data_IF_791227744675
#
_entry.id   IF_791227744675
#
_cell.length_a   1.000
_cell.length_b   1.000
_cell.length_c   1.000
_cell.angle_alpha   90.00
_cell.angle_beta   90.00
_cell.angle_gamma   90.00
#
_symmetry.space_group_name_H-M   'P 1'
#
loop_
_entity.id
_entity.type
_entity.pdbx_description
1 polymer ?
#
# COMPACT_ATOMS: atom_id res chain seq x y z
N UNK A 1 23.64 27.10 7.82
CA UNK A 1 23.72 25.99 9.26
C UNK A 1 23.78 24.88 7.88
N UNK A 2 24.15 23.82 7.91
CA UNK A 2 24.68 22.73 6.90
C UNK A 2 23.50 21.78 7.02
N UNK A 3 23.22 20.66 5.80
CA UNK A 3 22.47 20.12 5.81
C UNK A 3 22.14 18.69 6.55
N UNK A 4 23.36 18.57 7.36
CA UNK A 4 23.62 17.73 8.29
C UNK A 4 23.15 18.29 9.55
N UNK A 5 23.05 19.23 10.06
CA UNK A 5 22.82 19.08 10.88
C UNK A 5 21.31 19.49 11.33
N UNK A 6 20.90 19.65 9.65
CA UNK A 6 19.32 19.74 9.89
C UNK A 6 18.69 18.19 9.84
N UNK A 7 19.69 16.88 9.27
CA UNK A 7 19.13 15.74 9.26
C UNK A 7 19.30 15.43 10.14
N UNK A 8 19.99 15.56 11.57
CA UNK A 8 20.78 14.95 12.67
C UNK A 8 19.47 15.82 13.34
N UNK A 9 19.01 16.91 13.26
CA UNK A 9 17.58 16.95 13.87
C UNK A 9 15.94 16.38 14.17
N UNK A 10 16.54 16.24 12.23
CA UNK A 10 15.30 15.28 12.11
C UNK A 10 14.97 13.91 12.98
N UNK A 11 16.25 13.27 12.64
CA UNK A 11 16.89 11.69 13.56
C UNK A 11 16.35 12.11 14.93
N UNK A 12 17.18 13.01 15.26
CA UNK A 12 16.91 13.31 17.00
C UNK A 12 15.23 13.46 17.45
N UNK A 13 14.24 13.77 16.41
CA UNK A 13 12.96 14.30 16.48
C UNK A 13 12.10 12.82 16.59
N UNK A 14 12.57 11.97 15.14
CA UNK A 14 12.03 10.72 15.19
C UNK A 14 12.15 9.38 16.53
N UNK A 15 13.76 9.69 16.44
CA UNK A 15 13.37 9.05 18.15
C UNK A 15 12.64 9.05 19.31
N UNK A 16 12.93 10.73 19.80
CA UNK A 16 12.37 10.99 20.48
C UNK A 16 10.39 10.90 20.55
N UNK A 17 10.08 10.64 19.40
CA UNK A 17 8.89 10.06 18.77
C UNK A 17 8.56 8.58 19.33
N UNK A 18 9.40 8.03 18.88
CA UNK A 18 9.91 6.44 19.21
C UNK A 18 9.84 6.19 20.36
N UNK A 19 10.16 6.82 21.45
CA UNK A 19 10.48 6.87 22.90
C UNK A 19 9.25 6.75 23.32
N UNK A 20 8.12 7.83 22.69
CA UNK A 20 7.00 8.42 23.11
C UNK A 20 5.49 7.36 22.85
N UNK A 21 5.96 6.74 21.63
CA UNK A 21 5.32 5.61 21.28
C UNK A 21 5.73 4.63 22.37
N UNK A 22 6.39 3.95 22.46
CA UNK A 22 7.22 2.62 23.50
C UNK A 22 6.30 2.92 24.90
N UNK A 23 6.05 4.17 25.72
CA UNK A 23 5.88 4.97 26.97
C UNK A 23 4.47 4.62 26.28
N UNK A 24 3.64 4.60 25.43
CA UNK A 24 1.97 4.71 25.44
C UNK A 24 1.97 3.31 25.54
N UNK A 25 2.78 2.43 24.52
CA UNK A 25 2.28 0.98 24.55
C UNK A 25 2.39 0.35 26.12
N UNK A 26 3.54 0.97 26.69
CA UNK A 26 3.57 0.17 28.08
C UNK A 26 2.81 1.02 28.78
N UNK A 27 2.10 2.39 28.70
CA UNK A 27 0.77 2.39 29.66
C UNK A 27 -0.58 1.71 29.30
N UNK A 28 -0.41 1.50 27.91
CA UNK A 28 -1.63 0.43 27.77
C UNK A 28 -1.52 -1.21 28.44
N UNK A 29 -0.28 -1.73 27.82
CA UNK A 29 0.09 -3.03 28.62
C UNK A 29 -0.65 -3.08 30.56
N UNK A 30 -0.47 -2.01 31.19
CA UNK A 30 -0.46 -1.89 32.64
C UNK A 30 -1.81 -1.47 32.66
N UNK A 31 -2.47 -0.97 32.28
CA UNK A 31 -3.99 -0.77 31.86
C UNK A 31 -4.76 -1.75 32.02
N UNK A 32 -4.08 -3.49 31.05
CA UNK A 32 -4.70 -4.21 30.76
C UNK A 32 -4.48 -5.57 31.38
N UNK A 33 -3.38 -4.98 32.43
CA UNK A 33 -2.64 -6.43 33.50
C UNK A 33 -3.72 -5.62 34.87
N UNK A 34 -3.96 -4.25 35.02
CA UNK A 34 -4.89 -3.82 36.28
C UNK A 34 -6.33 -4.62 35.90
N UNK A 35 -7.09 -4.36 34.53
CA UNK A 35 -8.59 -4.93 34.00
C UNK A 35 -8.22 -6.45 34.47
N UNK A 36 -7.47 -7.45 34.09
CA UNK A 36 -7.39 -9.12 34.28
C UNK A 36 -7.52 -9.19 35.87
N UNK A 37 -6.61 -8.09 36.61
CA UNK A 37 -6.86 -8.08 37.99
C UNK A 37 -8.05 -7.96 38.64
N UNK A 38 -8.59 -6.84 37.66
CA UNK A 38 -10.09 -6.25 38.84
C UNK A 38 -10.85 -7.25 37.88
N UNK A 39 -10.87 -8.49 36.72
CA UNK A 39 -11.99 -9.19 36.44
C UNK A 39 -11.11 -10.54 37.43
N UNK A 40 -10.40 -11.03 37.78
CA UNK A 40 -9.89 -12.06 39.01
C UNK A 40 -11.11 -11.75 40.26
N UNK A 41 -10.73 -10.64 40.79
CA UNK A 41 -11.51 -10.17 42.22
C UNK A 41 -13.00 -9.73 42.35
N UNK A 42 -13.67 -9.59 41.01
CA UNK A 42 -14.86 -9.12 41.15
C UNK A 42 -15.95 -10.01 40.81
N UNK A 43 -17.16 -10.70 41.83
CA UNK A 43 -18.55 -11.01 41.82
C UNK A 43 -18.55 -10.82 40.40
N UNK A 44 -19.09 -11.50 39.95
CA UNK A 44 -20.12 -11.66 38.17
C UNK A 44 -20.58 -10.69 37.75
N UNK A 45 -21.31 -9.69 38.55
CA UNK A 45 -22.33 -8.72 38.05
C UNK A 45 -21.36 -7.30 38.35
N UNK A 46 -20.23 -7.24 38.75
CA UNK A 46 -19.65 -6.08 39.48
C UNK A 46 -18.34 -5.88 38.06
N UNK A 47 -17.95 -6.84 37.71
CA UNK A 47 -16.70 -6.97 36.82
C UNK A 47 -17.53 -7.09 35.13
N UNK A 48 -18.76 -6.76 35.27
CA UNK A 48 -18.86 -6.23 33.58
C UNK A 48 -19.22 -4.98 33.33
N UNK A 49 -19.67 -4.37 34.49
CA UNK A 49 -19.34 -3.10 34.36
C UNK A 49 -18.26 -2.01 34.47
N UNK A 50 -16.89 -2.85 35.48
CA UNK A 50 -16.04 -2.32 35.52
C UNK A 50 -15.11 -3.00 34.47
N UNK A 51 -15.17 -3.88 33.38
CA UNK A 51 -14.43 -4.34 32.11
C UNK A 51 -15.45 -3.24 31.10
N UNK A 52 -16.06 -3.14 31.44
CA UNK A 52 -16.90 -1.93 30.04
C UNK A 52 -16.27 -0.34 30.43
N UNK A 53 -16.07 -0.40 30.99
CA UNK A 53 -15.57 1.52 31.67
C UNK A 53 -14.09 1.01 31.56
N UNK A 54 -12.98 0.28 31.74
CA UNK A 54 -11.90 -0.09 30.74
C UNK A 54 -11.57 -0.03 29.82
N UNK A 55 -12.17 -1.24 29.25
CA UNK A 55 -12.49 -1.11 27.51
C UNK A 55 -12.56 0.15 26.97
N UNK A 56 -13.85 1.13 27.38
CA UNK A 56 -14.34 1.83 26.89
C UNK A 56 -12.51 2.99 26.76
N UNK A 57 -11.95 3.25 27.86
CA UNK A 57 -11.00 3.83 27.78
C UNK A 57 -9.75 3.46 27.18
N UNK A 58 -9.58 1.97 27.29
CA UNK A 58 -8.62 0.97 26.35
C UNK A 58 -8.99 1.95 24.74
N UNK A 59 -9.83 1.69 24.41
CA UNK A 59 -10.20 2.57 22.90
C UNK A 59 -10.50 3.59 22.62
N UNK A 60 -10.41 4.99 23.67
CA UNK A 60 -10.27 6.53 23.71
C UNK A 60 -9.24 6.52 23.28
N UNK A 61 -8.09 6.00 24.13
CA UNK A 61 -6.57 5.73 24.74
C UNK A 61 -5.49 5.57 23.04
N UNK A 62 -6.43 3.67 22.69
CA UNK A 62 -5.67 3.51 21.32
C UNK A 62 -6.38 4.53 19.84
N UNK A 63 -7.32 5.06 20.17
CA UNK A 63 -7.65 6.02 19.20
C UNK A 63 -6.95 7.23 19.03
N UNK A 64 -6.64 7.71 20.03
CA UNK A 64 -5.55 8.90 20.51
C UNK A 64 -4.10 8.05 19.59
N UNK A 65 -3.63 7.06 20.43
CA UNK A 65 -2.45 7.30 19.99
C UNK A 65 -2.21 6.95 18.47
N UNK A 66 -3.65 6.31 17.51
CA UNK A 66 -3.43 5.90 16.51
C UNK A 66 -2.86 7.49 15.46
N UNK A 67 -3.90 8.39 16.44
CA UNK A 67 -3.76 9.90 15.46
C UNK A 67 -2.54 10.25 15.68
N UNK A 68 -1.81 10.25 17.16
CA UNK A 68 -0.49 10.96 17.06
C UNK A 68 -0.07 10.48 15.80
N UNK A 69 0.59 8.79 16.48
CA UNK A 69 1.29 7.88 15.47
C UNK A 69 0.83 8.55 13.66
N UNK A 70 0.11 8.90 13.53
CA UNK A 70 -0.42 8.80 12.15
C UNK A 70 0.16 10.82 11.71
N UNK A 71 0.20 11.20 12.59
CA UNK A 71 0.74 12.86 12.60
C UNK A 71 2.15 12.59 12.37
N UNK A 72 2.86 11.91 13.37
CA UNK A 72 3.90 11.48 13.06
C UNK A 72 4.40 11.01 11.47
N UNK A 73 4.28 10.00 10.89
CA UNK A 73 4.01 9.27 10.03
C UNK A 73 4.07 10.16 8.78
N UNK A 74 2.62 10.93 8.90
CA UNK A 74 2.52 12.33 7.81
C UNK A 74 3.95 13.36 7.91
N UNK A 75 4.18 13.93 9.46
CA UNK A 75 5.60 14.65 9.30
C UNK A 75 6.76 13.86 8.84
N UNK A 76 6.83 12.52 9.22
CA UNK A 76 8.50 11.94 8.42
C UNK A 76 8.16 11.80 7.25
N UNK A 77 7.05 11.98 6.46
CA UNK A 77 6.61 11.58 4.95
C UNK A 77 7.09 12.85 4.42
N UNK A 78 6.51 14.14 5.19
CA UNK A 78 7.14 15.61 4.49
C UNK A 78 8.07 15.88 4.92
N UNK A 79 8.81 15.55 5.69
CA UNK A 79 10.97 15.79 6.14
C UNK A 79 11.46 14.59 5.07
N UNK A 80 11.11 13.64 4.56
CA UNK A 80 11.15 12.46 3.66
C UNK A 80 11.29 13.06 1.84
N UNK A 81 10.14 13.82 1.65
CA UNK A 81 9.96 14.51 0.42
C UNK A 81 11.09 15.66 0.82
N UNK A 82 11.44 16.74 1.66
CA UNK A 82 11.96 18.18 1.29
C UNK A 82 13.68 17.27 1.12
N UNK A 83 14.26 16.26 2.10
CA UNK A 83 14.93 16.03 1.92
C UNK A 83 15.52 15.30 0.41
N UNK A 84 14.27 14.92 -0.13
CA UNK A 84 14.64 14.41 -1.44
C UNK A 84 14.31 15.57 -2.59
N UNK A 85 14.22 16.89 -2.22
CA UNK A 85 14.12 17.84 -3.20
C UNK A 85 15.19 18.34 -2.93
N UNK A 86 16.04 18.55 -1.78
CA UNK A 86 17.20 19.16 -1.18
C UNK A 86 18.23 18.86 -1.63
N UNK A 87 18.29 17.24 -1.48
CA UNK A 87 19.77 16.36 -2.77
C UNK A 87 19.11 16.58 -4.13
N UNK A 88 18.05 16.75 -4.56
CA UNK A 88 18.12 16.92 -6.27
C UNK A 88 18.48 17.89 -6.79
N UNK A 89 18.28 19.06 -5.34
CA UNK A 89 18.71 20.94 -5.60
C UNK A 89 20.11 20.82 -5.51
N UNK A 90 20.51 19.85 -4.76
CA UNK A 90 22.62 19.94 -4.48
C UNK A 90 22.71 19.09 -5.40
N UNK A 91 22.72 18.53 -6.01
CA UNK A 91 23.24 17.58 -7.26
C UNK A 91 22.96 18.13 -8.17
N UNK A 92 22.05 19.01 -8.84
CA UNK A 92 21.91 20.05 -10.18
C UNK A 92 22.53 21.26 -9.76
N UNK A 93 23.41 21.55 -8.46
CA UNK A 93 24.67 22.45 -8.78
C UNK A 93 26.17 22.41 -9.21
N UNK A 94 26.85 20.94 -9.22
CA UNK A 94 27.67 20.21 -10.00
C UNK A 94 27.46 19.47 -10.66
N UNK A 95 28.47 19.55 -11.94
CA UNK A 95 29.14 18.88 -12.67
C UNK A 95 28.00 18.58 -13.78
N UNK A 96 28.24 19.01 -15.09
CA UNK A 96 27.43 18.16 -16.47
C UNK A 96 27.71 16.68 -16.66
N UNK A 97 26.36 16.50 -16.02
CA UNK A 97 25.86 15.52 -16.23
C UNK A 97 23.94 15.46 -17.10
N UNK A 98 23.90 15.38 -18.74
CA UNK A 98 22.65 15.62 -18.56
C UNK A 98 21.73 14.83 -18.46
N UNK A 99 20.83 14.21 -17.58
CA UNK A 99 19.90 13.08 -17.13
C UNK A 99 18.55 12.92 -18.18
N UNK A 100 19.35 11.35 -18.75
CA UNK A 100 18.40 11.31 -19.41
C UNK A 100 16.64 10.99 -18.73
N UNK A 101 16.36 11.61 -18.14
CA UNK A 101 14.63 11.63 -17.06
C UNK A 101 13.68 11.96 -17.57
N UNK A 102 13.72 11.60 -19.19
CA UNK A 102 12.99 11.53 -19.45
C UNK A 102 11.77 10.23 -20.03
N UNK A 103 12.22 9.38 -19.81
CA UNK A 103 11.71 7.86 -20.25
C UNK A 103 10.78 7.45 -19.01
N UNK A 104 10.49 7.56 -18.09
CA UNK A 104 9.78 7.59 -17.16
C UNK A 104 8.15 7.88 -17.19
N UNK A 105 8.40 9.28 -17.62
CA UNK A 105 7.15 9.25 -18.26
C UNK A 105 6.71 9.42 -19.62
N UNK A 106 7.34 8.95 -20.72
CA UNK A 106 6.89 8.56 -21.77
C UNK A 106 5.76 7.32 -21.96
N UNK A 107 4.94 7.67 -22.89
CA UNK A 107 4.04 5.89 -22.81
C UNK A 107 5.27 4.99 -23.38
N UNK A 108 4.89 3.87 -22.76
CA UNK A 108 5.43 2.66 -22.57
C UNK A 108 6.04 2.76 -24.87
N UNK A 109 7.30 2.11 -25.22
CA UNK A 109 7.46 2.27 -26.53
C UNK A 109 6.92 0.93 -26.57
N UNK A 110 5.91 0.57 -28.57
CA UNK A 110 4.48 0.10 -28.64
C UNK A 110 4.46 -1.15 -27.80
N UNK A 111 4.09 -0.58 -26.76
CA UNK A 111 3.07 -2.52 -26.18
C UNK A 111 2.40 -2.89 -26.50
N UNK A 112 2.70 -4.60 -27.19
CA UNK A 112 2.12 -5.15 -27.47
C UNK A 112 1.78 -5.99 -26.50
N UNK A 113 0.45 -5.90 -25.70
CA UNK A 113 -0.56 -6.93 -24.87
C UNK A 113 -0.55 -8.04 -25.02
N UNK A 114 -0.94 -8.31 -26.98
CA UNK A 114 -1.99 -9.51 -27.23
C UNK A 114 -0.02 -10.46 -27.15
N UNK A 115 0.99 -10.34 -27.20
CA UNK A 115 2.03 -11.08 -27.88
C UNK A 115 2.68 -11.30 -25.52
N UNK A 116 2.50 -10.20 -24.80
CA UNK A 116 2.55 -10.49 -23.57
C UNK A 116 1.76 -11.66 -23.20
N UNK A 117 0.21 -11.38 -23.57
CA UNK A 117 -0.77 -12.24 -22.97
C UNK A 117 -0.42 -13.86 -23.45
N UNK A 118 0.16 -13.89 -24.95
CA UNK A 118 0.39 -14.89 -25.68
C UNK A 118 1.93 -16.10 -24.78
N UNK A 119 2.44 -15.28 -24.10
CA UNK A 119 3.77 -16.11 -23.07
C UNK A 119 2.96 -16.09 -22.17
N UNK A 120 1.95 -15.84 -21.54
CA UNK A 120 1.56 -16.17 -20.08
C UNK A 120 1.26 -17.50 -19.90
N UNK A 121 1.31 -18.07 -18.60
CA UNK A 121 0.74 -19.27 -18.42
C UNK A 121 -1.20 -19.56 -18.82
N UNK A 122 -1.33 -20.06 -19.31
CA UNK A 122 -2.83 -20.28 -19.17
C UNK A 122 -4.29 -19.77 -17.99
N UNK A 123 -5.29 -19.26 -18.20
CA UNK A 123 -6.17 -19.17 -16.65
C UNK A 123 -6.92 -20.55 -16.49
N UNK A 124 -5.82 -21.36 -15.96
CA UNK A 124 -6.79 -22.71 -15.88
C UNK A 124 -8.07 -22.68 -14.08
N UNK A 125 -9.09 -23.06 -14.58
CA UNK A 125 -9.85 -22.94 -13.76
C UNK A 125 -10.27 -24.87 -13.65
N UNK A 126 -8.91 -25.22 -12.85
CA UNK A 126 -9.33 -26.83 -12.55
C UNK A 126 -9.90 -27.57 -11.43
N UNK A 127 -10.94 -27.73 -11.06
CA UNK A 127 -11.75 -28.40 -9.93
C UNK A 127 -10.78 -28.96 -8.80
N UNK A 128 -10.80 -28.29 -7.87
CA UNK A 128 -10.00 -28.55 -6.28
C UNK A 128 -8.68 -27.23 -6.27
N UNK A 129 -9.01 -26.28 -7.67
CA UNK A 129 -7.20 -25.89 -7.51
C UNK A 129 -8.07 -24.40 -7.88
N UNK A 130 -7.68 -23.12 -6.53
CA UNK A 130 -7.89 -21.94 -7.09
C UNK A 130 -7.55 -21.29 -8.10
N UNK A 131 -7.77 -20.66 -8.54
CA UNK A 131 -7.58 -20.48 -10.82
C UNK A 131 -6.37 -19.07 -9.85
N UNK A 132 -5.23 -19.23 -10.75
CA UNK A 132 -4.79 -18.17 -10.53
C UNK A 132 -4.30 -17.46 -11.45
N UNK A 133 -4.58 -16.06 -11.22
CA UNK A 133 -3.91 -14.80 -12.59
C UNK A 133 -2.91 -14.63 -12.36
N UNK A 134 -2.06 -14.88 -13.43
CA UNK A 134 -0.72 -14.42 -13.61
C UNK A 134 -0.71 -13.32 -14.43
N UNK A 135 0.00 -12.15 -14.17
CA UNK A 135 0.30 -10.54 -14.69
C UNK A 135 1.22 -10.34 -15.33
N UNK A 136 1.82 -9.58 -15.97
CA UNK A 136 3.51 -8.92 -16.39
C UNK A 136 2.77 -7.11 -16.07
N UNK A 137 3.67 -6.91 -16.09
CA UNK A 137 3.89 -5.07 -15.56
C UNK A 137 4.98 -4.44 -16.76
N UNK A 138 4.73 -4.11 -17.43
CA UNK A 138 5.52 -2.99 -18.09
C UNK A 138 5.65 -1.60 -18.06
N UNK A 139 6.59 -1.28 -17.47
CA UNK A 139 6.88 0.09 -17.69
C UNK A 139 7.47 1.24 -18.80
N UNK A 140 7.88 2.42 -18.25
CA UNK A 140 8.27 2.98 -19.95
C UNK A 140 9.94 3.41 -19.79
N UNK A 141 10.30 2.90 -18.51
CA UNK A 141 11.37 2.64 -18.45
C UNK A 141 12.09 1.23 -18.75
N UNK A 142 11.52 0.53 -19.38
CA UNK A 142 11.74 -1.13 -19.97
C UNK A 142 11.51 -2.36 -18.59
N UNK A 143 11.10 -1.44 -17.46
CA UNK A 143 10.98 -2.43 -16.46
C UNK A 143 9.74 -3.04 -16.62
N UNK A 144 10.11 -4.79 -16.50
CA UNK A 144 9.11 -5.97 -16.59
C UNK A 144 9.09 -6.39 -15.24
N UNK A 145 8.21 -6.81 -14.60
CA UNK A 145 8.00 -7.42 -13.51
C UNK A 145 7.05 -8.40 -13.96
N UNK A 146 6.74 -9.76 -12.67
CA UNK A 146 5.65 -10.46 -12.84
C UNK A 146 4.99 -10.73 -11.36
N UNK A 147 3.80 -11.07 -11.58
CA UNK A 147 2.80 -11.35 -10.40
C UNK A 147 1.90 -12.39 -10.21
N UNK A 148 1.80 -13.14 -9.59
CA UNK A 148 0.71 -14.12 -9.41
C UNK A 148 -0.18 -14.00 -8.35
N UNK A 149 -1.58 -14.19 -8.60
CA UNK A 149 -2.31 -14.30 -7.34
C UNK A 149 -2.23 -15.01 -6.37
N UNK A 150 -2.42 -14.77 -5.06
CA UNK A 150 -2.34 -15.68 -3.94
C UNK A 150 -1.69 -14.95 -2.88
N UNK A 151 -1.34 -15.44 -1.82
CA UNK A 151 -0.76 -14.71 -0.27
C UNK A 151 0.63 -14.86 -0.68
N UNK A 152 1.48 -13.96 -0.42
CA UNK A 152 2.69 -13.77 -0.77
C UNK A 152 3.40 -12.53 1.16
N UNK A 153 4.87 -12.23 0.20
CA UNK A 153 5.10 -11.32 1.02
C UNK A 153 4.52 -9.99 1.31
N UNK A 154 4.25 -10.06 -0.18
CA UNK A 154 3.28 -8.25 -0.33
C UNK A 154 2.21 -8.36 0.18
N UNK A 155 1.06 -9.34 0.64
CA UNK A 155 -0.08 -9.36 1.09
C UNK A 155 -0.21 -8.00 2.66
N UNK A 156 0.76 -8.60 3.24
CA UNK A 156 0.67 -7.68 4.55
C UNK A 156 0.72 -6.08 4.54
N UNK A 157 1.83 -6.10 3.47
CA UNK A 157 2.06 -4.48 2.64
C UNK A 157 0.73 -3.97 2.30
N UNK A 158 0.19 -5.09 1.16
CA UNK A 158 -0.96 -4.19 0.68
C UNK A 158 -2.11 -4.25 1.47
N UNK A 159 -2.42 -4.40 2.54
CA UNK A 159 -3.50 -4.68 3.70
C UNK A 159 -3.07 -3.20 4.38
N UNK A 160 -1.58 -3.12 4.57
CA UNK A 160 -1.24 -1.40 5.35
C UNK A 160 -1.75 -0.65 4.38
N UNK A 161 -1.41 -0.63 3.17
CA UNK A 161 -1.50 0.54 1.68
C UNK A 161 -3.23 0.73 1.68
N UNK A 162 -3.86 -0.44 1.55
CA UNK A 162 -4.99 0.11 1.59
C UNK A 162 -6.09 0.49 2.64
N UNK A 163 -5.86 0.22 4.03
CA UNK A 163 -5.96 0.95 4.80
C UNK A 163 -5.38 2.61 5.62
N UNK A 164 -4.53 2.56 4.53
CA UNK A 164 -4.43 4.14 4.83
C UNK A 164 -4.87 4.59 3.78
N UNK A 165 -5.28 4.02 2.44
CA UNK A 165 -5.12 4.79 1.13
C UNK A 165 -7.13 4.88 0.85
N UNK A 166 -7.77 3.32 1.67
CA UNK A 166 -9.51 3.36 1.69
C UNK A 166 -10.25 3.36 2.49
N UNK A 167 -9.78 3.98 3.95
CA UNK A 167 -10.15 3.22 4.95
C UNK A 167 -10.71 3.30 6.12
N UNK A 168 -11.33 2.39 7.13
CA UNK A 168 -11.62 1.68 8.10
C UNK A 168 -12.44 0.57 7.54
N UNK A 169 -12.52 0.47 6.49
CA UNK A 169 -13.81 -0.83 5.73
C UNK A 169 -12.89 -1.98 6.02
N UNK A 170 -12.99 -2.62 7.03
CA UNK A 170 -12.39 -4.20 6.95
C UNK A 170 -13.79 -5.13 7.17
N UNK A 171 -13.55 -5.87 6.48
CA UNK A 171 -14.12 -7.03 6.27
C UNK A 171 -13.79 -8.06 7.41
N UNK A 172 -14.45 -8.78 8.38
CA UNK A 172 -13.18 -9.79 9.58
C UNK A 172 -12.44 -9.94 8.79
N UNK A 173 -12.85 -11.12 7.72
CA UNK A 173 -11.92 -11.83 7.31
C UNK A 173 -10.76 -11.15 5.77
N UNK A 174 -10.57 -9.68 6.11
CA UNK A 174 -9.45 -9.29 5.03
C UNK A 174 -10.54 -8.69 3.63
N UNK A 175 -9.74 -8.14 2.90
CA UNK A 175 -10.14 -8.18 1.49
C UNK A 175 -9.78 -9.37 0.58
N UNK A 176 -10.05 -9.92 -0.06
CA UNK A 176 -9.97 -10.78 -1.05
C UNK A 176 -9.14 -10.56 -1.91
N UNK A 177 -9.32 -9.21 -2.56
CA UNK A 177 -8.61 -8.59 -3.18
C UNK A 177 -6.85 -8.34 -2.85
N UNK A 178 -6.38 -8.25 -1.91
CA UNK A 178 -5.26 -8.19 -0.83
C UNK A 178 -4.21 -9.18 -2.04
N UNK A 179 -4.54 -10.30 -2.43
CA UNK A 179 -3.69 -11.12 -2.50
C UNK A 179 -3.90 -11.58 -4.32
N UNK A 180 -4.48 -10.11 -5.14
CA UNK A 180 -4.40 -9.85 -6.22
C UNK A 180 -3.25 -9.78 -7.30
N UNK A 181 -3.07 -9.79 -8.30
CA UNK A 181 -1.79 -9.44 -8.84
C UNK A 181 -1.71 -8.19 -9.77
N UNK A 182 -3.07 -7.56 -9.88
CA UNK A 182 -3.11 -6.27 -9.80
C UNK A 182 -3.07 -5.29 -9.01
N UNK A 183 -3.25 -5.31 -7.34
CA UNK A 183 -2.62 -4.58 -6.51
C UNK A 183 -0.95 -5.24 -6.02
N UNK A 184 -1.27 -6.05 -6.29
CA UNK A 184 0.63 -6.27 -6.26
C UNK A 184 1.49 -5.12 -7.01
N UNK A 185 1.12 -5.24 -8.18
CA UNK A 185 1.77 -4.16 -9.71
C UNK A 185 1.78 -2.86 -9.15
N UNK A 186 0.39 -2.87 -8.31
CA UNK A 186 0.03 -0.80 -7.87
C UNK A 186 1.03 -0.84 -6.82
N UNK A 187 1.44 -1.88 -5.69
CA UNK A 187 2.39 -1.45 -4.72
C UNK A 187 3.82 -1.31 -5.38
N UNK A 188 3.96 -2.12 -6.43
CA UNK A 188 5.56 -2.16 -6.93
C UNK A 188 5.41 -1.28 -7.65
N UNK A 189 4.74 -0.25 -8.44
CA UNK A 189 4.44 1.17 -9.14
C UNK A 189 5.36 2.01 -7.67
N UNK A 190 4.19 1.48 -6.83
CA UNK A 190 4.60 3.15 -5.66
C UNK A 190 6.24 2.96 -5.29
N UNK A 191 6.46 1.52 -5.03
CA UNK A 191 7.96 0.95 -3.84
C UNK A 191 8.96 1.65 -5.33
N UNK A 192 8.39 1.29 -6.74
CA UNK A 192 9.98 2.00 -7.61
C UNK A 192 9.66 3.03 -8.10
N UNK A 193 8.83 4.21 -7.64
CA UNK A 193 8.40 5.03 -8.25
C UNK A 193 8.11 5.40 -9.70
N UNK A 194 7.22 4.35 -10.07
CA UNK A 194 6.81 4.00 -11.78
C UNK A 194 5.48 4.71 -11.88
N UNK A 195 5.09 5.76 -12.63
CA UNK A 195 4.44 6.80 -12.72
C UNK A 195 2.87 6.11 -13.61
N UNK A 196 3.91 5.46 -15.33
CA UNK A 196 3.05 5.11 -15.93
C UNK A 196 3.59 3.85 -16.35
N UNK A 197 2.58 2.59 -16.49
CA UNK A 197 2.75 1.37 -16.74
C UNK A 197 1.52 0.90 -17.56
N UNK A 198 2.08 -0.04 -18.52
CA UNK A 198 0.70 -1.71 -18.96
C UNK A 198 1.07 -3.20 -17.79
N UNK A 199 0.17 -3.30 -17.59
CA UNK A 199 -0.28 -4.55 -17.19
C UNK A 199 -1.03 -5.59 -17.69
N UNK A 200 -0.08 -6.63 -17.98
CA UNK A 200 -1.44 -7.64 -18.88
C UNK A 200 -1.92 -8.64 -17.60
N UNK A 201 -3.07 -8.70 -17.52
CA UNK A 201 -3.60 -9.72 -17.14
C UNK A 201 -4.17 -11.28 -17.41
N UNK A 202 -4.34 -12.40 -17.38
CA UNK A 202 -4.82 -13.34 -17.54
C UNK A 202 -5.83 -13.62 -17.37
N UNK A 203 -6.61 -13.49 -16.22
CA UNK A 203 -8.08 -13.26 -16.25
C UNK A 203 -8.91 -12.98 -17.03
N UNK A 204 -9.29 -13.70 -17.97
CA UNK A 204 -10.69 -13.61 -18.89
C UNK A 204 -11.91 -12.34 -18.60
N UNK A 205 -12.00 -12.47 -16.84
CA UNK A 205 -13.10 -11.57 -16.21
C UNK A 205 -12.64 -9.83 -16.39
N UNK A 206 -11.03 -10.08 -16.93
CA UNK A 206 -10.44 -8.48 -16.22
C UNK A 206 -9.75 -8.17 -14.78
N UNK A 207 -9.61 -7.23 -14.29
CA UNK A 207 -9.82 -6.77 -12.64
C UNK A 207 -10.93 -7.13 -12.48
N UNK A 208 -11.56 -7.37 -11.18
CA UNK A 208 -12.65 -8.19 -10.64
C UNK A 208 -13.08 -6.98 -10.58
N UNK A 209 -14.71 -6.58 -10.44
CA UNK A 209 -15.49 -5.65 -10.06
C UNK A 209 -16.07 -5.45 -9.14
N UNK A 210 -16.27 -4.16 -8.47
CA UNK A 210 -17.27 -3.90 -7.12
C UNK A 210 -16.22 -2.92 -6.53
N UNK A 211 -16.77 -2.36 -5.62
CA UNK A 211 -16.08 -1.60 -4.75
C UNK A 211 -14.97 -1.56 -4.17
N UNK A 212 -14.75 -3.22 -4.05
CA UNK A 212 -14.16 -3.78 -2.71
C UNK A 212 -13.10 -5.02 -4.20
N UNK A 213 -13.23 -4.57 -5.36
CA UNK A 213 -12.32 -5.29 -6.73
C UNK A 213 -11.50 -4.59 -6.92
N UNK A 214 -10.31 -5.19 -7.54
CA UNK A 214 -9.59 -4.13 -8.08
C UNK A 214 -10.17 -3.05 -9.06
N UNK A 215 -11.29 -3.12 -9.66
CA UNK A 215 -11.81 -2.24 -10.72
C UNK A 215 -12.14 -1.08 -9.78
N UNK A 216 -12.61 -1.26 -8.47
CA UNK A 216 -12.91 -0.24 -7.51
C UNK A 216 -12.04 0.39 -6.59
N UNK A 217 -10.40 -0.31 -6.48
CA UNK A 217 -9.38 -0.14 -6.00
C UNK A 217 -8.73 0.85 -6.35
N UNK A 218 -8.00 0.45 -7.78
CA UNK A 218 -6.76 0.40 -8.24
C UNK A 218 -6.77 2.36 -8.36
N UNK A 219 -7.92 3.10 -9.08
CA UNK A 219 -7.84 4.50 -8.86
C UNK A 219 -7.31 4.88 -7.61
N UNK A 220 -7.69 4.27 -6.10
CA UNK A 220 -7.15 4.52 -4.88
C UNK A 220 -5.80 4.60 -4.46
N UNK A 221 -5.61 3.20 -5.07
CA UNK A 221 -4.42 2.73 -4.57
C UNK A 221 -3.20 2.79 -4.67
N UNK A 222 -3.70 3.74 -6.17
CA UNK A 222 -2.24 4.32 -7.19
C UNK A 222 -2.15 5.64 -6.25
N UNK A 223 -0.40 5.88 -6.69
CA UNK A 223 0.27 7.01 -6.58
C UNK A 223 -0.83 8.26 -6.85
N UNK A 224 -1.23 9.60 -6.42
CA UNK A 224 -1.32 10.55 -7.25
C UNK A 224 -0.19 10.90 -8.44
N UNK A 225 -0.80 11.01 -9.49
CA UNK A 225 -0.46 11.50 -10.52
C UNK A 225 0.11 10.01 -11.48
N UNK A 226 0.06 9.11 -11.07
CA UNK A 226 1.10 7.47 -11.57
C UNK A 226 -0.61 7.05 -12.81
N UNK A 227 -0.41 6.47 -13.39
CA UNK A 227 -1.50 5.40 -14.36
C UNK A 227 -0.91 4.18 -14.50
N UNK A 228 -2.08 3.12 -14.43
CA UNK A 228 -2.01 1.68 -15.16
C UNK A 228 -2.67 1.81 -15.71
N UNK A 229 -2.87 0.81 -16.86
CA UNK A 229 -3.16 0.68 -17.98
C UNK A 229 -3.37 -1.31 -17.94
N UNK A 230 -4.57 -1.33 -17.35
CA UNK A 230 -4.67 -2.88 -17.01
C UNK A 230 -5.14 -3.35 -18.67
N UNK A 231 -4.92 -4.49 -19.10
CA UNK A 231 -5.09 -5.53 -20.44
C UNK A 231 -5.30 -6.92 -20.15
N UNK A 232 -6.01 -7.09 -20.70
CA UNK A 232 -6.91 -8.68 -20.50
C UNK A 232 -7.90 -9.30 -21.86
N UNK A 233 -7.28 -10.46 -22.50
CA UNK A 233 -7.87 -11.24 -23.22
C UNK A 233 -9.38 -11.41 -22.54
N UNK A 234 -10.54 -10.73 -23.09
CA UNK A 234 -11.63 -11.26 -22.64
C UNK A 234 -12.21 -13.10 -22.63
N UNK A 235 -13.64 -13.30 -22.13
CA UNK A 235 -14.37 -14.19 -22.76
C UNK A 235 -14.13 -14.45 -24.58
N UNK A 236 -14.49 -13.25 -24.98
CA UNK A 236 -14.86 -13.44 -26.24
C UNK A 236 -13.62 -13.28 -27.42
N UNK A 237 -12.12 -13.82 -26.68
CA UNK A 237 -11.12 -13.71 -26.87
C UNK A 237 -10.27 -12.05 -27.78
N UNK A 238 -11.21 -11.47 -27.52
CA UNK A 238 -10.47 -9.90 -27.58
C UNK A 238 -10.08 -9.07 -26.73
N UNK A 239 -8.85 -8.70 -26.92
CA UNK A 239 -7.89 -7.65 -25.96
C UNK A 239 -8.91 -6.40 -25.48
N UNK A 240 -9.17 -6.47 -24.33
CA UNK A 240 -9.32 -5.34 -23.86
C UNK A 240 -8.72 -4.58 -22.67
N UNK A 241 -9.08 -3.31 -22.45
CA UNK A 241 -8.16 -2.44 -21.86
C UNK A 241 -9.31 -1.38 -20.54
N UNK A 242 -8.75 -0.93 -19.29
CA UNK A 242 -8.97 -0.37 -18.53
C UNK A 242 -7.85 0.85 -17.99
N UNK A 243 -7.68 1.72 -17.79
CA UNK A 243 -6.62 2.83 -17.35
C UNK A 243 -7.61 3.28 -16.22
N UNK A 244 -6.24 3.18 -15.04
CA UNK A 244 -6.61 3.59 -13.34
C UNK A 244 -5.87 4.93 -13.48
N UNK A 245 -6.22 5.74 -12.91
CA UNK A 245 -5.13 7.08 -12.69
C UNK A 245 -5.29 7.16 -11.11
N UNK A 246 -4.36 7.41 -10.19
CA UNK A 246 -4.14 7.93 -9.03
C UNK A 246 -4.59 9.27 -8.87
N UNK A 247 -5.86 9.40 -8.04
CA UNK A 247 -6.75 10.44 -7.09
C UNK A 247 -5.91 10.93 -6.57
N UNK A 248 -5.27 12.53 -6.04
CA UNK A 248 -4.85 13.01 -4.94
C UNK A 248 -6.31 12.82 -4.59
N UNK A 249 -6.25 12.48 -2.82
CA UNK A 249 -7.11 12.83 -1.89
C UNK A 249 -6.66 14.50 -0.88
#
# INVERSE_FOLDING_TARGET
MSSVDEFSAAVGNAASTAESVIAAINAAKANGDELVGAIENAGAEGSAARARAIGARLESEAAAIALQLKDVLDEIREQAHGLREALTGALRGSGVHRPVSGAANLPPPRFDARRVHGSMPGFERRRGHQPRTHAVLHSGDGTRLEFTSGDDESTPRIREHMWQHTGPVRPPNGFWSESHAELKAALAMSDKDIKRADLVINNPGGPCEGRLGCDGLLAKYLQPGSSLTVHWRNANGSMSSKTYTGTLR
#
